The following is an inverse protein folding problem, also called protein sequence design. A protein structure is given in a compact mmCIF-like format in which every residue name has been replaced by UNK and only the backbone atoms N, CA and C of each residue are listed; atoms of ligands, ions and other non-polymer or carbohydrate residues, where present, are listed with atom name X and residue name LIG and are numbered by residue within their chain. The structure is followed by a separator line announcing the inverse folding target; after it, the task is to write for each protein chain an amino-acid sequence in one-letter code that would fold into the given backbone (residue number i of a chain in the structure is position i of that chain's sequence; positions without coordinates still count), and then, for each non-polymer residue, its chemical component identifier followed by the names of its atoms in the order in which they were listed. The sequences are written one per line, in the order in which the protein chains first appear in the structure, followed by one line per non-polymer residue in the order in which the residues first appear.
data_IF_982921044189
#
_entry.id   IF_982921044189
#
_cell.length_a   1.000
_cell.length_b   1.000
_cell.length_c   1.000
_cell.angle_alpha   90.00
_cell.angle_beta   90.00
_cell.angle_gamma   90.00
#
_symmetry.space_group_name_H-M   'P 1'
#
loop_
_entity.id
_entity.type
_entity.pdbx_description
1 polymer ?
#
# COMPACT_ATOMS: atom_id res chain seq x y z
N UNK A 1 -6.16 0.47 -17.52
CA UNK A 1 -6.17 0.07 -15.90
C UNK A 1 -5.75 -1.72 -15.98
N UNK A 2 -5.17 -1.84 -15.01
CA UNK A 2 -5.01 -3.23 -15.23
C UNK A 2 -6.02 -4.27 -14.43
N UNK A 3 -6.76 -5.43 -15.19
CA UNK A 3 -7.11 -6.27 -14.16
C UNK A 3 -6.63 -6.89 -13.36
N UNK A 4 -7.50 -6.70 -11.76
CA UNK A 4 -6.42 -7.00 -10.86
C UNK A 4 -6.56 -8.64 -11.05
N UNK A 5 -7.48 -9.09 -11.53
CA UNK A 5 -7.25 -10.56 -11.53
C UNK A 5 -6.61 -11.39 -11.97
N UNK A 6 -5.76 -10.56 -13.36
CA UNK A 6 -4.31 -10.86 -14.41
C UNK A 6 -3.38 -10.32 -13.66
N UNK A 7 -3.52 -9.63 -12.19
CA UNK A 7 -2.35 -9.01 -11.95
C UNK A 7 -1.32 -9.73 -11.04
N UNK A 8 -1.85 -11.42 -10.79
CA UNK A 8 -1.14 -11.89 -10.52
C UNK A 8 0.04 -12.49 -10.91
N UNK A 9 0.33 -11.87 -12.32
CA UNK A 9 1.82 -12.54 -12.38
C UNK A 9 2.54 -11.80 -11.85
N UNK A 10 4.08 -11.93 -11.96
CA UNK A 10 5.38 -11.56 -11.53
C UNK A 10 5.36 -10.00 -11.65
N UNK A 11 4.97 -9.77 -13.47
CA UNK A 11 5.35 -8.40 -14.02
C UNK A 11 3.99 -7.31 -13.32
N UNK A 12 3.01 -8.14 -13.43
CA UNK A 12 1.94 -7.26 -13.19
C UNK A 12 2.21 -6.67 -11.72
N UNK A 13 2.11 -7.92 -10.93
CA UNK A 13 1.80 -7.76 -9.44
C UNK A 13 3.24 -6.76 -8.89
N UNK A 14 4.42 -6.56 -9.64
CA UNK A 14 5.25 -5.97 -9.46
C UNK A 14 4.58 -4.61 -9.31
N UNK A 15 4.21 -4.03 -10.84
CA UNK A 15 3.98 -2.51 -11.46
C UNK A 15 2.57 -2.17 -9.84
N UNK A 16 2.08 -3.36 -10.07
CA UNK A 16 1.04 -2.99 -8.72
C UNK A 16 1.78 -2.20 -7.33
N UNK A 17 2.55 -3.71 -6.92
CA UNK A 17 3.33 -3.18 -5.77
C UNK A 17 3.51 -1.58 -5.59
N UNK A 18 4.41 -1.71 -6.88
CA UNK A 18 5.18 -0.46 -6.98
C UNK A 18 4.35 0.83 -6.95
N UNK A 19 2.83 0.71 -7.64
CA UNK A 19 1.58 1.61 -7.52
C UNK A 19 1.63 1.72 -5.90
N UNK A 20 1.52 1.14 -4.93
CA UNK A 20 0.93 0.85 -3.81
C UNK A 20 1.71 1.40 -3.02
N UNK A 21 2.53 1.35 -3.16
CA UNK A 21 4.36 2.04 -2.39
C UNK A 21 4.10 3.60 -2.88
N UNK A 22 3.65 3.81 -3.66
CA UNK A 22 3.30 5.37 -4.05
C UNK A 22 2.09 5.94 -3.29
N UNK A 23 0.87 5.13 -3.65
CA UNK A 23 -0.14 5.40 -2.41
C UNK A 23 0.55 5.45 -1.51
N UNK A 24 0.98 4.87 -0.24
CA UNK A 24 1.31 4.35 1.14
C UNK A 24 1.93 5.89 1.04
N UNK A 25 3.14 6.39 0.49
CA UNK A 25 3.89 7.27 0.36
C UNK A 25 2.64 8.80 0.55
N UNK A 26 1.87 8.69 -0.47
CA UNK A 26 1.35 10.00 -0.82
C UNK A 26 -0.04 9.87 0.55
N UNK A 27 -0.16 8.64 1.48
CA UNK A 27 -0.89 9.22 2.73
C UNK A 27 -0.12 9.76 3.93
N UNK A 28 1.55 9.50 3.58
CA UNK A 28 2.10 10.00 4.89
C UNK A 28 2.03 11.45 4.44
N UNK A 29 2.31 11.76 3.14
CA UNK A 29 2.11 13.15 2.60
C UNK A 29 0.99 13.79 2.72
N UNK A 30 -0.01 13.46 2.95
CA UNK A 30 -1.32 13.92 3.43
C UNK A 30 -1.24 14.41 4.77
N UNK A 31 -0.65 13.39 5.76
CA UNK A 31 -0.52 13.79 6.93
C UNK A 31 -0.06 14.68 7.44
N UNK A 32 1.44 14.92 6.49
CA UNK A 32 1.96 16.33 6.44
C UNK A 32 1.71 17.51 6.38
N UNK A 33 0.84 17.46 5.31
CA UNK A 33 0.22 18.65 4.86
C UNK A 33 -1.04 19.17 5.49
N UNK A 34 -1.28 18.45 6.57
CA UNK A 34 -2.51 18.40 7.66
C UNK A 34 -2.05 19.32 8.47
N UNK A 35 -0.53 18.93 8.49
CA UNK A 35 -0.04 19.94 9.38
C UNK A 35 -0.58 21.57 9.41
N UNK A 36 -0.17 21.27 7.85
CA UNK A 36 0.30 22.73 7.66
C UNK A 36 -1.33 23.85 7.49
N UNK A 37 -2.04 22.64 7.20
CA UNK A 37 -3.34 23.17 6.91
C UNK A 37 -4.30 23.81 8.28
N UNK A 38 -4.04 22.88 9.46
CA UNK A 38 -4.17 23.36 10.77
C UNK A 38 -3.95 24.80 11.21
N UNK A 39 -2.22 24.81 10.66
CA UNK A 39 -1.47 26.01 10.85
C UNK A 39 -1.97 27.24 10.61
N UNK A 40 -2.48 26.78 9.37
CA UNK A 40 -2.93 27.98 8.14
C UNK A 40 -4.79 28.28 8.96
N UNK A 41 -5.16 27.29 9.91
CA UNK A 41 -6.51 27.32 10.06
C UNK A 41 -7.26 27.21 9.17
N UNK A 42 -7.32 26.42 7.87
CA UNK A 42 -7.69 26.30 6.76
C UNK A 42 -8.95 25.14 7.23
N UNK A 43 -8.25 24.52 8.08
CA UNK A 43 -9.17 23.31 9.32
C UNK A 43 -8.88 23.57 10.74
N UNK A 44 -10.21 22.67 10.98
CA UNK A 44 -10.55 23.04 12.65
C UNK A 44 -9.38 21.38 12.82
N UNK A 45 -9.23 21.61 14.26
CA UNK A 45 -8.62 20.15 15.38
C UNK A 45 -9.34 19.10 14.55
N UNK A 46 -10.73 19.41 15.13
CA UNK A 46 -11.93 17.83 14.99
C UNK A 46 -11.74 17.11 13.20
N UNK A 47 -11.24 18.26 12.04
CA UNK A 47 -11.01 17.93 11.05
C UNK A 47 -10.15 17.91 10.90
N UNK A 48 -8.94 17.99 10.85
CA UNK A 48 -8.10 17.36 11.33
C UNK A 48 -7.51 16.36 11.57
N UNK A 49 -8.60 16.05 13.33
CA UNK A 49 -7.88 14.91 13.33
C UNK A 49 -8.21 13.74 12.95
N UNK A 50 -9.33 13.90 11.75
CA UNK A 50 -10.36 12.87 11.33
C UNK A 50 -9.98 12.48 10.20
N UNK A 51 -8.97 13.41 9.07
CA UNK A 51 -8.49 13.14 8.33
C UNK A 51 -7.03 12.80 8.51
N UNK A 52 -6.21 12.77 9.42
CA UNK A 52 -5.18 12.86 9.45
C UNK A 52 -5.48 11.16 10.24
N UNK A 53 -6.10 10.60 10.51
CA UNK A 53 -6.51 9.09 11.48
C UNK A 53 -7.12 8.22 10.25
N UNK A 54 -7.63 8.54 9.55
CA UNK A 54 -8.17 8.07 8.34
C UNK A 54 -6.83 7.71 7.89
N UNK A 55 -6.48 8.48 6.76
CA UNK A 55 -5.26 8.55 6.16
C UNK A 55 -3.72 7.31 7.04
N UNK A 56 -4.38 7.58 8.13
CA UNK A 56 -2.57 6.88 9.05
C UNK A 56 -3.09 4.91 8.90
N UNK A 57 -5.06 4.83 9.04
CA UNK A 57 -5.48 3.64 8.39
C UNK A 57 -5.19 3.43 7.28
N UNK A 58 -5.53 4.00 5.97
CA UNK A 58 -5.51 3.80 4.78
C UNK A 58 -3.77 3.46 4.65
N UNK A 59 -2.52 4.20 5.04
CA UNK A 59 -1.80 3.62 5.01
C UNK A 59 -0.84 2.65 5.50
N UNK A 60 -1.72 2.27 6.57
CA UNK A 60 -1.72 0.58 7.24
C UNK A 60 -2.38 -0.10 6.40
N UNK A 61 -3.42 -0.26 6.09
CA UNK A 61 -3.86 -0.84 5.03
C UNK A 61 -3.43 -1.24 3.61
N UNK A 62 -2.89 -0.28 3.44
CA UNK A 62 -2.07 -0.12 2.21
C UNK A 62 -0.46 -1.45 2.03
N UNK A 63 0.21 -1.01 3.29
CA UNK A 63 1.38 -1.64 3.89
C UNK A 63 0.70 -3.11 4.49
N UNK A 64 -0.14 -3.22 4.48
CA UNK A 64 -0.56 -4.73 4.97
C UNK A 64 -0.80 -5.47 3.46
N UNK A 65 -1.64 -4.47 2.15
CA UNK A 65 -1.99 -5.33 1.13
C UNK A 65 -0.51 -6.02 0.34
N UNK A 66 0.51 -4.71 0.21
CA UNK A 66 1.78 -5.19 0.06
C UNK A 66 2.54 -6.42 0.25
N UNK A 67 2.20 -6.20 1.72
CA UNK A 67 2.93 -7.68 2.18
C UNK A 67 2.60 -8.92 2.11
N UNK A 68 1.03 -9.18 1.68
CA UNK A 68 0.14 -9.62 1.32
C UNK A 68 0.78 -10.28 -0.14
N UNK A 69 0.70 -9.45 -1.28
CA UNK A 69 1.23 -9.65 -2.57
C UNK A 69 2.62 -9.89 -2.42
N UNK A 70 3.51 -9.39 -1.95
CA UNK A 70 5.10 -9.88 -2.12
C UNK A 70 4.72 -11.53 -1.41
N UNK A 71 3.75 -11.51 -0.58
CA UNK A 71 3.90 -13.11 0.38
C UNK A 71 3.34 -14.29 -1.16
N UNK A 72 2.35 -13.80 -1.27
CA UNK A 72 1.64 -14.50 -2.83
C UNK A 72 2.60 -14.94 -3.98
N UNK A 73 3.58 -13.66 -4.02
CA UNK A 73 4.18 -13.98 -5.04
C UNK A 73 5.30 -15.29 -4.47
N UNK A 74 5.67 -14.99 -4.00
CA UNK A 74 6.65 -15.69 -3.04
C UNK A 74 6.31 -17.05 -3.29
N UNK A 75 5.16 -17.50 -2.62
CA UNK A 75 4.14 -18.61 -2.61
C UNK A 75 4.04 -19.30 -4.16
N UNK A 76 3.81 -18.65 -4.68
CA UNK A 76 3.71 -18.91 -6.09
C UNK A 76 4.99 -19.59 -6.90
N UNK A 77 5.94 -18.47 -6.33
CA UNK A 77 7.24 -18.45 -7.32
C UNK A 77 7.69 -19.80 -6.62
N UNK A 78 7.55 -20.40 -5.68
CA UNK A 78 7.46 -22.03 -4.70
C UNK A 78 7.40 -23.04 -5.33
N UNK A 79 6.02 -22.58 -5.55
CA UNK A 79 5.10 -23.60 -6.24
C UNK A 79 5.40 -23.91 -7.62
N UNK A 80 5.68 -23.19 -8.16
CA UNK A 80 5.46 -23.35 -9.47
C UNK A 80 7.28 -23.86 -9.74
N UNK A 81 8.25 -23.99 -9.24
CA UNK A 81 9.77 -23.72 -9.41
C UNK A 81 9.99 -24.94 -8.02
N UNK A 82 9.31 -26.00 -8.08
CA UNK A 82 9.52 -27.30 -7.25
C UNK A 82 10.92 -27.33 -6.57
N UNK A 83 10.99 -26.86 -5.62
CA UNK A 83 12.56 -27.59 -4.49
C UNK A 83 12.93 -28.91 -5.21
N UNK A 84 13.89 -29.30 -5.38
CA UNK A 84 14.00 -30.58 -5.17
C UNK A 84 13.95 -30.87 -3.79
N UNK A 85 13.52 -30.43 -3.46
CA UNK A 85 14.00 -31.03 -2.41
C UNK A 85 13.95 -31.70 -1.79
N UNK A 86 14.46 -31.53 -1.70
CA UNK A 86 14.21 -32.00 -1.14
C UNK A 86 14.74 -32.68 -0.75
N UNK A 87 14.28 -33.10 -1.10
CA UNK A 87 14.81 -34.16 -1.22
C UNK A 87 15.33 -34.30 -0.33
#
# INVERSE_FOLDING_TARGET
MHNIAEGFDSETNSEFVRFLRYAKRSCSEVQSELYVALDQQYITKAEFQDVYDHAGRTRAAIRGFIKYLLAYEQGRRNKSNPEPVNL
#
